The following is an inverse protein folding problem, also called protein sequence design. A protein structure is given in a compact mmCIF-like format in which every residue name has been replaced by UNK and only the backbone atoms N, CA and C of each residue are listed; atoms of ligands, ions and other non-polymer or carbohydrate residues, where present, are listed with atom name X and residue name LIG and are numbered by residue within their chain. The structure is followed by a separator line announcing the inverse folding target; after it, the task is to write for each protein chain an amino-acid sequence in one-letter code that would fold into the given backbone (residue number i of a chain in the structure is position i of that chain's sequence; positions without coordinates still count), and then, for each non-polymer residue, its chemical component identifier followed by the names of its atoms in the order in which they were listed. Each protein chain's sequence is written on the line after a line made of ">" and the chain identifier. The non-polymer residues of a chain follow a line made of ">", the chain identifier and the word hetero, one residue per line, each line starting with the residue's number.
data_IF_973599660984
#
_entry.id   IF_973599660984
#
_cell.length_a   1.000
_cell.length_b   1.000
_cell.length_c   1.000
_cell.angle_alpha   90.00
_cell.angle_beta   90.00
_cell.angle_gamma   90.00
#
_symmetry.space_group_name_H-M   'P 1'
#
loop_
_entity.id
_entity.type
_entity.pdbx_description
1 polymer ?
#
# COMPACT_ATOMS: atom_id res chain seq x y z
N UNK A 1 10.38 -15.38 82.27
CA UNK A 1 9.62 -15.34 81.72
C UNK A 1 7.91 -13.97 81.46
N UNK A 2 7.89 -13.95 80.46
CA UNK A 2 7.48 -12.27 80.05
C UNK A 2 6.59 -13.03 79.14
N UNK A 3 5.02 -12.16 78.72
CA UNK A 3 4.00 -12.63 77.62
C UNK A 3 4.11 -12.21 76.51
N UNK A 4 2.80 -13.60 75.36
CA UNK A 4 2.56 -13.54 74.36
C UNK A 4 2.39 -12.00 73.58
N UNK A 5 3.02 -12.06 72.39
CA UNK A 5 1.95 -11.40 71.43
C UNK A 5 2.30 -11.57 69.50
N UNK A 6 1.92 -12.98 68.96
CA UNK A 6 1.41 -12.70 67.42
C UNK A 6 0.54 -11.41 67.17
N UNK A 7 1.01 -11.55 65.78
CA UNK A 7 0.00 -10.73 64.97
C UNK A 7 0.39 -9.42 64.49
N UNK A 8 1.28 -9.76 63.40
CA UNK A 8 1.58 -9.31 61.79
C UNK A 8 0.08 -8.56 61.35
N UNK A 9 -0.55 -7.89 61.20
CA UNK A 9 -1.60 -7.70 60.10
C UNK A 9 -1.36 -8.04 58.61
N UNK A 10 -1.94 -9.11 58.16
CA UNK A 10 -1.64 -9.40 56.59
C UNK A 10 -2.41 -8.44 55.99
N UNK A 11 -1.82 -7.50 55.41
CA UNK A 11 -2.05 -6.20 53.97
C UNK A 11 -3.28 -7.02 53.04
N UNK A 12 -4.26 -7.15 53.60
CA UNK A 12 -5.68 -7.91 52.30
C UNK A 12 -6.17 -6.71 51.76
N UNK A 13 -5.10 -6.67 50.37
CA UNK A 13 -6.13 -5.38 49.25
C UNK A 13 -7.53 -5.25 49.10
N UNK A 14 -8.00 -4.45 50.07
CA UNK A 14 -9.52 -4.66 49.64
C UNK A 14 -9.82 -3.78 48.35
N UNK A 15 -10.04 -4.61 47.29
CA UNK A 15 -10.08 -3.54 46.43
C UNK A 15 -10.32 -4.38 44.90
N UNK A 16 -10.93 -5.31 44.94
CA UNK A 16 -11.65 -6.82 43.62
C UNK A 16 -13.06 -6.66 44.27
N UNK A 17 -13.37 -5.42 44.52
CA UNK A 17 -15.60 -6.35 44.44
C UNK A 17 -15.73 -5.62 43.12
N UNK A 18 -15.67 -7.13 42.46
CA UNK A 18 -16.53 -7.59 41.20
C UNK A 18 -18.07 -7.36 40.99
N UNK A 19 -18.27 -5.84 40.57
CA UNK A 19 -19.41 -5.62 40.00
C UNK A 19 -19.40 -6.66 38.83
N UNK A 20 -20.04 -7.34 38.51
CA UNK A 20 -20.67 -7.99 37.27
C UNK A 20 -21.14 -7.28 36.55
N UNK A 21 -20.20 -6.65 35.51
CA UNK A 21 -21.06 -5.80 35.10
C UNK A 21 -21.88 -6.32 33.65
N UNK A 22 -23.40 -6.43 33.62
CA UNK A 22 -23.96 -6.77 32.74
C UNK A 22 -23.50 -6.49 31.56
N UNK A 23 -23.51 -7.55 30.41
CA UNK A 23 -23.66 -7.29 28.54
C UNK A 23 -24.46 -7.16 28.38
N UNK A 24 -24.40 -6.37 27.28
CA UNK A 24 -25.48 -6.28 26.23
C UNK A 24 -25.55 -7.76 25.75
N UNK A 25 -26.58 -8.20 25.32
CA UNK A 25 -27.53 -9.19 24.81
C UNK A 25 -26.25 -9.66 23.44
N UNK A 26 -26.12 -9.30 22.53
CA UNK A 26 -24.93 -9.14 21.38
C UNK A 26 -23.70 -8.98 21.82
N UNK A 27 -23.48 -8.92 23.34
CA UNK A 27 -21.64 -8.59 22.86
C UNK A 27 -21.66 -10.51 23.96
N UNK A 28 -22.84 -10.57 25.26
CA UNK A 28 -22.82 -11.92 25.29
C UNK A 28 -22.56 -13.14 24.51
N UNK A 29 -23.41 -12.40 23.66
CA UNK A 29 -23.92 -14.07 22.55
C UNK A 29 -22.09 -13.89 21.82
N UNK A 30 -21.63 -12.88 21.70
CA UNK A 30 -20.36 -12.78 21.09
C UNK A 30 -19.36 -13.53 21.92
N UNK A 31 -19.42 -13.20 23.27
CA UNK A 31 -18.52 -14.04 24.51
C UNK A 31 -19.11 -15.52 24.22
N UNK A 32 -20.62 -16.25 24.19
CA UNK A 32 -20.51 -16.91 24.10
C UNK A 32 -20.39 -18.20 22.90
N UNK A 33 -20.40 -17.39 21.72
CA UNK A 33 -19.93 -18.00 20.53
C UNK A 33 -17.89 -18.03 20.93
N UNK A 34 -17.36 -17.21 21.39
CA UNK A 34 -15.44 -17.56 21.78
C UNK A 34 -15.78 -18.81 22.83
N UNK A 35 -16.67 -18.91 23.58
CA UNK A 35 -16.23 -19.82 24.48
C UNK A 35 -16.63 -21.47 23.57
N UNK A 36 -17.34 -21.53 23.12
CA UNK A 36 -17.63 -22.62 22.05
C UNK A 36 -16.53 -22.57 20.87
N UNK A 37 -16.29 -22.19 19.90
CA UNK A 37 -14.89 -22.36 19.57
C UNK A 37 -13.75 -22.57 20.03
N UNK A 38 -13.61 -22.13 21.18
CA UNK A 38 -12.20 -22.31 22.00
C UNK A 38 -12.65 -23.70 22.66
N UNK A 39 -13.23 -24.03 23.23
CA UNK A 39 -13.89 -25.62 23.53
C UNK A 39 -14.05 -26.79 22.18
N UNK A 40 -14.35 -26.35 21.23
CA UNK A 40 -14.36 -26.93 20.29
C UNK A 40 -12.54 -26.67 19.49
N UNK A 41 -11.64 -26.34 19.65
CA UNK A 41 -10.32 -26.44 19.22
C UNK A 41 -10.33 -25.75 18.00
N UNK A 42 -11.26 -24.80 17.08
CA UNK A 42 -11.59 -24.18 16.48
C UNK A 42 -11.22 -25.11 14.98
N UNK A 43 -11.72 -26.30 15.48
CA UNK A 43 -12.12 -27.05 14.05
C UNK A 43 -13.68 -27.18 13.49
N UNK A 44 -14.58 -26.19 13.98
CA UNK A 44 -15.86 -26.80 13.84
C UNK A 44 -16.47 -25.80 12.95
N UNK A 45 -17.56 -26.10 12.23
CA UNK A 45 -18.58 -25.61 11.56
C UNK A 45 -18.82 -23.45 12.04
N UNK A 46 -18.81 -23.65 13.52
CA UNK A 46 -19.18 -22.40 14.26
C UNK A 46 -17.67 -21.25 13.93
N UNK A 47 -16.52 -22.24 14.08
CA UNK A 47 -15.08 -21.64 13.44
C UNK A 47 -15.18 -20.69 12.58
N UNK A 48 -15.69 -21.64 11.02
CA UNK A 48 -15.57 -21.03 10.27
C UNK A 48 -16.50 -20.05 9.35
N UNK A 49 -17.72 -20.18 10.60
CA UNK A 49 -18.61 -18.91 10.05
C UNK A 49 -18.22 -17.93 11.05
N UNK A 50 -17.80 -17.92 11.93
CA UNK A 50 -17.01 -17.01 12.64
C UNK A 50 -15.99 -16.17 11.90
N UNK A 51 -14.94 -16.82 11.32
CA UNK A 51 -13.86 -16.23 10.87
C UNK A 51 -14.45 -15.79 9.24
N UNK A 52 -15.21 -16.30 8.69
CA UNK A 52 -16.02 -15.66 7.41
C UNK A 52 -16.40 -14.12 7.41
N UNK A 53 -17.24 -14.50 9.32
CA UNK A 53 -17.83 -12.78 9.37
C UNK A 53 -17.29 -11.82 10.04
N UNK A 54 -15.90 -12.38 10.57
CA UNK A 54 -14.80 -11.72 10.88
C UNK A 54 -14.03 -10.87 10.24
N UNK A 55 -13.90 -11.89 8.71
CA UNK A 55 -13.08 -11.40 7.35
C UNK A 55 -13.37 -10.75 6.77
N UNK A 56 -15.46 -10.72 6.51
CA UNK A 56 -15.93 -10.07 5.65
C UNK A 56 -15.92 -8.47 6.54
N UNK A 57 -16.05 -8.11 7.25
CA UNK A 57 -16.15 -6.88 8.32
C UNK A 57 -15.39 -6.28 8.10
N UNK A 58 -13.95 -7.41 8.31
CA UNK A 58 -12.47 -6.76 8.46
C UNK A 58 -12.30 -5.78 7.14
N UNK A 59 -12.45 -6.89 6.16
CA UNK A 59 -12.01 -5.85 4.88
C UNK A 59 -12.74 -5.61 4.09
N UNK A 60 -13.82 -4.95 4.99
CA UNK A 60 -14.67 -3.67 5.08
C UNK A 60 -14.26 -2.29 4.99
N UNK A 61 -13.82 -2.69 6.44
CA UNK A 61 -13.49 -1.75 7.34
C UNK A 61 -12.05 -1.10 7.24
N UNK A 62 -10.92 -2.57 6.96
CA UNK A 62 -9.54 -1.95 6.26
C UNK A 62 -9.62 -0.84 5.01
N UNK A 63 -10.35 -1.29 4.04
CA UNK A 63 -10.97 -0.70 2.61
C UNK A 63 -10.91 0.64 2.95
N UNK A 64 -12.16 1.08 3.98
CA UNK A 64 -12.41 2.16 4.78
C UNK A 64 -11.04 2.94 5.41
N UNK A 65 -10.69 2.42 6.06
CA UNK A 65 -9.60 2.86 7.14
C UNK A 65 -8.66 3.45 6.59
N UNK A 66 -8.23 2.72 5.06
CA UNK A 66 -6.88 3.05 4.29
C UNK A 66 -6.58 3.75 3.17
N UNK A 67 -8.73 4.38 2.90
CA UNK A 67 -8.80 5.52 2.09
C UNK A 67 -8.89 6.52 2.80
N UNK A 68 -8.28 6.85 3.90
CA UNK A 68 -9.00 8.04 4.89
C UNK A 68 -7.79 8.00 5.95
N UNK A 69 -6.69 8.85 6.02
CA UNK A 69 -5.36 8.83 6.62
C UNK A 69 -5.72 8.98 8.21
N UNK A 70 -6.79 9.62 8.60
CA UNK A 70 -6.92 10.05 9.99
C UNK A 70 -7.87 8.29 10.43
N UNK A 71 -8.50 7.87 10.00
CA UNK A 71 -8.71 6.30 10.07
C UNK A 71 -8.28 5.97 10.17
N UNK A 72 -6.97 5.32 9.57
CA UNK A 72 -5.67 4.33 9.32
C UNK A 72 -4.80 4.81 10.48
N UNK A 73 -4.97 6.25 10.66
CA UNK A 73 -3.89 6.19 12.14
C UNK A 73 -4.36 5.63 13.37
N UNK A 74 -5.87 6.39 13.47
CA UNK A 74 -6.62 5.78 14.63
C UNK A 74 -6.53 4.22 14.75
N UNK A 75 -6.55 3.55 13.91
CA UNK A 75 -6.91 2.03 13.80
C UNK A 75 -5.40 1.66 14.04
N UNK A 76 -3.95 1.77 13.64
CA UNK A 76 -2.63 1.47 13.67
C UNK A 76 -2.60 2.13 14.86
N UNK A 77 -3.11 3.00 15.85
CA UNK A 77 -2.88 3.59 16.65
C UNK A 77 -1.83 2.95 18.03
N UNK A 78 -2.35 1.72 18.49
CA UNK A 78 -2.11 0.82 19.31
C UNK A 78 -0.83 0.12 18.85
N UNK A 79 -0.46 0.02 17.98
CA UNK A 79 0.56 -0.94 17.24
C UNK A 79 1.97 -0.31 17.82
N UNK A 80 3.03 -1.40 17.85
CA UNK A 80 4.36 -0.92 18.44
C UNK A 80 5.10 -0.99 17.20
N UNK A 81 4.82 -1.11 15.90
CA UNK A 81 5.07 -0.28 14.70
C UNK A 81 4.64 0.74 14.60
N UNK A 82 5.68 1.72 14.09
CA UNK A 82 4.93 3.23 13.31
C UNK A 82 4.51 3.01 11.88
N UNK A 83 4.04 3.35 11.66
CA UNK A 83 2.98 3.38 10.53
C UNK A 83 3.90 4.82 9.55
N UNK A 84 4.69 4.84 8.46
CA UNK A 84 5.13 6.04 8.09
C UNK A 84 4.34 5.63 6.85
N UNK A 85 3.88 6.64 6.47
CA UNK A 85 3.40 7.33 4.89
C UNK A 85 3.74 8.20 4.22
N UNK A 86 4.77 8.03 3.24
CA UNK A 86 4.18 9.13 1.81
C UNK A 86 3.70 9.76 1.53
N UNK A 87 3.62 10.81 0.89
CA UNK A 87 2.20 11.48 -0.29
C UNK A 87 1.86 10.82 -1.12
N UNK A 88 2.73 9.97 -1.94
CA UNK A 88 2.48 8.58 -2.86
C UNK A 88 1.85 7.34 -2.05
N UNK A 89 2.65 7.05 -0.65
CA UNK A 89 1.37 6.16 0.20
C UNK A 89 0.27 6.19 0.15
N UNK A 90 -0.40 7.56 0.77
CA UNK A 90 -1.20 8.18 1.01
C UNK A 90 -2.39 8.30 -0.55
N UNK A 91 -1.75 8.76 -1.55
CA UNK A 91 -2.17 9.02 -2.47
C UNK A 91 -2.89 7.27 -3.46
N UNK A 92 -1.68 6.54 -3.10
CA UNK A 92 -1.99 5.48 -2.93
C UNK A 92 -2.95 4.30 -2.42
N UNK A 93 -3.28 4.47 -1.33
CA UNK A 93 -4.26 3.80 -0.81
C UNK A 93 -5.40 4.60 -0.30
N UNK A 94 -5.51 5.63 -1.25
CA UNK A 94 -6.73 6.59 -1.73
C UNK A 94 -7.00 6.25 -3.32
N UNK A 95 -6.44 6.15 -4.04
CA UNK A 95 -7.26 5.81 -5.29
C UNK A 95 -7.22 4.54 -5.85
N UNK A 96 -6.29 3.70 -5.32
CA UNK A 96 -6.53 2.22 -6.10
C UNK A 96 -6.86 1.37 -4.49
N UNK A 97 -8.30 0.73 -5.36
CA UNK A 97 -9.02 0.00 -4.54
C UNK A 97 -8.23 -1.34 -4.44
N UNK A 98 -7.65 -1.53 -5.28
CA UNK A 98 -6.87 -3.29 -5.78
C UNK A 98 -5.99 -3.48 -4.70
N UNK A 99 -5.03 -2.36 -4.47
CA UNK A 99 -3.86 -2.38 -3.77
C UNK A 99 -4.46 -2.43 -2.19
N UNK A 100 -5.45 -1.40 -1.88
CA UNK A 100 -6.16 -1.70 -0.51
C UNK A 100 -7.04 -2.97 -0.59
N UNK A 101 -7.12 -3.81 -1.54
CA UNK A 101 -8.29 -4.48 -1.75
C UNK A 101 -6.62 -6.11 -1.07
N UNK A 102 -5.53 -6.39 -1.66
CA UNK A 102 -4.55 -6.78 -1.67
C UNK A 102 -3.77 -6.98 0.02
N UNK A 103 -3.18 -5.62 0.50
CA UNK A 103 -3.10 -5.13 1.60
C UNK A 103 -4.36 -5.70 3.04
N UNK A 104 -5.25 -5.07 2.34
CA UNK A 104 -6.61 -5.75 3.76
C UNK A 104 -6.64 -7.19 3.34
N UNK A 105 -6.31 -8.01 2.54
CA UNK A 105 -6.31 -9.42 2.49
C UNK A 105 -4.89 -10.21 3.45
N UNK A 106 -4.52 -9.58 3.05
CA UNK A 106 -2.35 -9.92 3.72
C UNK A 106 -2.60 -9.88 5.08
N UNK A 107 -3.55 -8.48 5.96
CA UNK A 107 -3.25 -8.00 6.73
C UNK A 107 -4.13 -8.71 7.72
N UNK A 108 -5.74 -9.40 7.21
CA UNK A 108 -6.73 -10.20 7.92
C UNK A 108 -5.82 -11.55 8.24
N UNK A 109 -5.42 -12.10 7.22
CA UNK A 109 -5.05 -13.39 6.78
C UNK A 109 -3.32 -13.43 8.04
N UNK A 110 -2.80 -12.94 8.35
CA UNK A 110 -1.96 -12.62 9.14
C UNK A 110 -2.30 -12.59 10.81
N UNK A 111 -3.61 -11.45 10.95
CA UNK A 111 -4.03 -11.21 11.96
C UNK A 111 -5.00 -12.80 12.35
N UNK A 112 -5.58 -13.10 11.19
CA UNK A 112 -6.61 -14.28 11.60
C UNK A 112 -5.78 -15.80 11.63
N UNK A 113 -4.27 -15.88 11.76
CA UNK A 113 -3.26 -17.34 12.05
C UNK A 113 -3.38 -16.91 13.45
N UNK A 114 -2.91 -15.86 14.10
CA UNK A 114 -3.03 -15.67 15.59
C UNK A 114 -4.32 -15.42 16.35
N UNK A 115 -5.48 -15.07 15.54
CA UNK A 115 -6.85 -14.79 16.26
C UNK A 115 -6.70 -16.37 17.45
N UNK A 116 -6.84 -17.45 17.04
CA UNK A 116 -7.32 -18.79 18.15
C UNK A 116 -6.46 -18.62 19.00
N UNK A 117 -5.20 -18.53 18.84
CA UNK A 117 -4.22 -17.96 20.31
C UNK A 117 -4.43 -16.83 21.09
N UNK A 118 -5.03 -16.23 20.35
CA UNK A 118 -5.00 -14.87 21.22
C UNK A 118 -6.33 -15.74 21.97
N UNK A 119 -7.66 -15.71 21.50
CA UNK A 119 -8.57 -16.35 21.99
C UNK A 119 -8.84 -17.34 23.00
N UNK A 120 -7.77 -18.16 22.57
CA UNK A 120 -7.87 -19.02 24.06
C UNK A 120 -6.85 -18.69 25.24
N UNK A 121 -5.98 -17.61 25.14
CA UNK A 121 -5.65 -16.79 26.08
C UNK A 121 -6.67 -16.04 26.86
N UNK A 122 -7.92 -16.31 26.71
CA UNK A 122 -8.79 -14.83 27.04
C UNK A 122 -8.44 -13.66 26.68
N UNK A 123 -7.86 -13.07 25.66
CA UNK A 123 -7.71 -11.89 25.11
C UNK A 123 -8.96 -11.26 24.51
N UNK A 124 -9.76 -11.82 24.43
CA UNK A 124 -11.43 -10.99 24.33
C UNK A 124 -12.11 -11.18 25.07
N UNK A 125 -11.86 -10.32 25.70
CA UNK A 125 -12.79 -10.10 27.17
C UNK A 125 -13.38 -8.73 27.40
N UNK A 126 -14.57 -8.27 27.34
CA UNK A 126 -15.38 -6.99 27.07
C UNK A 126 -15.29 -6.74 28.19
N UNK A 127 -16.08 -7.53 29.42
CA UNK A 127 -16.00 -7.07 30.66
C UNK A 127 -15.08 -6.62 31.49
N UNK A 128 -13.67 -7.06 31.64
CA UNK A 128 -12.76 -6.44 31.77
C UNK A 128 -12.12 -5.75 31.36
N UNK A 129 -12.55 -5.21 30.08
CA UNK A 129 -11.41 -4.32 29.04
C UNK A 129 -12.96 -3.48 27.87
N UNK A 130 -13.43 -2.62 28.91
CA UNK A 130 -14.62 -1.88 27.92
C UNK A 130 -13.55 -0.95 27.22
N UNK A 131 -13.95 -0.64 26.01
CA UNK A 131 -14.06 0.11 25.32
C UNK A 131 -13.88 1.45 25.26
N UNK A 132 -13.60 2.27 24.40
CA UNK A 132 -13.29 4.00 24.85
C UNK A 132 -14.65 4.78 24.81
N UNK A 133 -14.52 5.47 26.32
CA UNK A 133 -15.60 5.98 26.53
C UNK A 133 -16.90 4.29 27.58
N UNK A 134 -15.99 3.60 27.88
CA UNK A 134 -16.42 2.43 28.74
C UNK A 134 -17.76 1.84 28.15
N UNK A 135 -17.48 1.83 26.42
CA UNK A 135 -18.78 0.87 26.20
C UNK A 135 -18.49 -0.34 25.07
N UNK A 136 -18.64 -1.52 25.67
CA UNK A 136 -18.20 -3.15 25.55
C UNK A 136 -17.64 -2.99 23.84
N UNK A 137 -16.61 -3.29 23.30
CA UNK A 137 -16.05 -3.66 22.04
C UNK A 137 -16.94 -5.52 21.94
N UNK A 138 -17.88 -5.24 20.79
CA UNK A 138 -17.99 -6.68 19.72
C UNK A 138 -16.63 -7.17 19.51
N UNK A 139 -16.91 -8.32 19.28
CA UNK A 139 -15.92 -9.17 18.64
C UNK A 139 -15.76 -9.08 17.13
N UNK A 140 -16.53 -8.57 16.23
CA UNK A 140 -15.84 -8.12 15.02
C UNK A 140 -15.11 -6.58 15.61
N UNK A 141 -15.64 -5.61 16.38
CA UNK A 141 -14.18 -4.70 16.31
C UNK A 141 -12.74 -4.82 17.41
N UNK A 142 -12.99 -5.89 17.81
CA UNK A 142 -12.07 -6.41 18.62
C UNK A 142 -10.70 -6.66 17.40
N UNK A 143 -11.32 -8.14 16.79
CA UNK A 143 -10.52 -8.79 15.42
C UNK A 143 -10.21 -7.78 14.35
N UNK A 144 -10.79 -6.21 14.26
CA UNK A 144 -10.72 -5.30 13.66
C UNK A 144 -9.22 -4.36 14.09
N UNK A 145 -9.49 -4.37 15.48
CA UNK A 145 -7.85 -3.91 16.13
C UNK A 145 -7.45 -4.80 16.37
N UNK A 146 -6.97 -6.16 16.09
CA UNK A 146 -5.94 -7.18 15.70
C UNK A 146 -5.54 -6.69 14.71
N UNK A 147 -6.48 -6.51 13.73
CA UNK A 147 -5.71 -6.52 12.07
C UNK A 147 -5.07 -4.94 12.28
N UNK A 148 -5.11 -4.12 13.25
CA UNK A 148 -4.51 -2.84 13.27
C UNK A 148 -3.46 -3.11 13.76
N UNK A 149 -3.13 -4.08 14.49
CA UNK A 149 -1.91 -4.16 15.49
C UNK A 149 -0.55 -5.19 14.43
N UNK A 150 -0.85 -5.37 13.29
CA UNK A 150 -0.29 -6.21 12.41
C UNK A 150 0.23 -5.88 10.94
N UNK A 151 -0.87 -4.32 10.62
CA UNK A 151 -1.05 -3.71 9.46
C UNK A 151 0.00 -2.82 9.26
N UNK A 152 0.96 -2.24 10.01
CA UNK A 152 2.07 -1.41 9.67
C UNK A 152 3.50 -2.31 9.40
N UNK A 153 3.70 -3.50 9.34
CA UNK A 153 4.78 -4.42 9.15
C UNK A 153 3.75 -5.05 7.60
N UNK A 154 3.01 -5.26 7.76
CA UNK A 154 2.16 -6.23 6.32
C UNK A 154 2.18 -4.79 5.13
N UNK A 155 2.27 -3.23 5.39
CA UNK A 155 1.94 -2.56 4.64
C UNK A 155 3.85 -2.02 4.13
N UNK A 156 4.22 -2.23 5.22
CA UNK A 156 6.02 -1.69 4.88
C UNK A 156 6.12 -3.19 3.95
N UNK A 157 6.09 -4.60 4.20
CA UNK A 157 6.43 -5.57 3.66
C UNK A 157 6.00 -4.81 1.85
N UNK A 158 4.69 -5.20 1.29
CA UNK A 158 4.11 -4.83 0.58
C UNK A 158 4.31 -3.57 -0.57
N UNK A 159 4.98 -2.47 0.78
CA UNK A 159 5.67 -1.37 -0.24
C UNK A 159 7.14 -1.88 -0.43
N UNK A 160 7.92 -2.67 0.38
CA UNK A 160 9.03 -2.85 -0.77
C UNK A 160 8.83 -4.22 -1.64
N UNK A 161 7.93 -4.95 -1.48
CA UNK A 161 7.94 -5.76 -2.82
C UNK A 161 7.24 -5.08 -4.18
N UNK A 162 6.17 -4.08 -3.84
CA UNK A 162 5.66 -3.30 -4.88
C UNK A 162 7.26 -2.08 -5.80
N UNK A 163 7.70 -1.76 -4.35
CA UNK A 163 8.97 -1.11 -4.88
C UNK A 163 9.99 -1.54 -5.92
N UNK A 164 10.39 -2.86 -5.49
CA UNK A 164 11.48 -3.92 -5.94
C UNK A 164 10.67 -4.18 -7.22
N UNK A 165 9.21 -4.36 -7.77
CA UNK A 165 8.64 -4.91 -9.12
C UNK A 165 9.15 -3.24 -9.59
N UNK A 166 9.13 -1.85 -9.00
CA UNK A 166 9.50 -0.96 -10.34
C UNK A 166 10.87 -1.23 -10.22
N UNK A 167 11.42 -0.93 -9.52
CA UNK A 167 12.94 -0.88 -9.40
C UNK A 167 13.54 -2.03 -10.35
N UNK A 168 12.91 -3.44 -10.39
CA UNK A 168 13.58 -4.33 -11.80
C UNK A 168 13.52 -3.38 -13.07
N UNK A 169 12.48 -3.11 -13.39
CA UNK A 169 11.98 -2.26 -14.48
C UNK A 169 13.02 -0.85 -14.47
N UNK A 170 13.18 -0.47 -14.00
CA UNK A 170 14.17 0.95 -14.02
C UNK A 170 15.46 0.59 -12.78
N UNK A 171 15.86 -0.37 -12.74
CA UNK A 171 17.69 -0.65 -12.82
C UNK A 171 18.50 -0.72 -13.67
N UNK A 172 18.25 -1.01 -14.77
CA UNK A 172 18.97 -0.82 -16.11
C UNK A 172 19.04 0.78 -16.19
N UNK A 173 20.20 1.57 -16.42
CA UNK A 173 20.67 3.07 -16.63
C UNK A 173 20.20 2.49 -17.88
N UNK A 174 19.66 3.73 -18.57
CA UNK A 174 19.19 3.84 -19.78
C UNK A 174 20.50 4.36 -20.72
N UNK A 175 21.18 3.80 -21.53
CA UNK A 175 22.22 4.02 -21.88
C UNK A 175 21.60 4.93 -23.41
N UNK A 176 22.07 6.17 -23.59
CA UNK A 176 21.25 7.05 -24.24
C UNK A 176 21.04 7.39 -25.63
N UNK A 177 21.27 6.30 -26.32
CA UNK A 177 21.56 5.26 -27.58
C UNK A 177 20.26 4.91 -27.89
N UNK A 178 19.61 4.57 -26.62
CA UNK A 178 18.59 3.70 -26.84
C UNK A 178 17.24 4.91 -27.14
N UNK A 179 17.33 6.30 -26.62
CA UNK A 179 16.72 7.06 -26.40
C UNK A 179 16.90 7.63 -28.02
N UNK A 180 18.17 7.72 -28.54
CA UNK A 180 18.60 8.26 -29.95
C UNK A 180 18.14 7.00 -30.94
N UNK A 181 17.81 5.98 -31.13
CA UNK A 181 16.96 5.08 -31.53
C UNK A 181 15.72 5.21 -31.35
N UNK A 182 15.26 5.55 -30.13
CA UNK A 182 13.84 6.02 -30.14
C UNK A 182 13.44 6.64 -30.70
N UNK A 183 13.86 7.62 -31.09
CA UNK A 183 13.69 9.21 -31.99
C UNK A 183 14.03 8.98 -33.68
N UNK A 184 14.43 7.12 -33.49
CA UNK A 184 14.33 7.19 -35.11
C UNK A 184 15.60 7.61 -35.99
N UNK A 185 16.49 7.84 -35.11
CA UNK A 185 18.09 8.42 -35.58
C UNK A 185 18.95 7.13 -35.47
N UNK A 186 19.22 6.97 -37.03
CA UNK A 186 20.05 5.57 -37.32
C UNK A 186 21.14 5.30 -36.85
N UNK A 187 21.46 3.76 -37.18
CA UNK A 187 22.17 3.18 -36.92
C UNK A 187 23.12 3.14 -36.18
N UNK A 188 23.58 2.59 -35.19
CA UNK A 188 24.88 2.32 -34.25
C UNK A 188 25.94 2.88 -33.58
N UNK A 189 26.41 3.29 -34.88
CA UNK A 189 27.83 3.76 -34.89
C UNK A 189 27.81 5.61 -34.60
N UNK A 190 27.31 6.61 -34.94
CA UNK A 190 27.57 8.47 -34.99
C UNK A 190 25.76 8.92 -34.62
N UNK A 191 25.76 9.19 -33.49
CA UNK A 191 24.85 10.55 -33.26
C UNK A 191 25.90 11.55 -33.26
N UNK A 192 25.15 12.25 -33.81
CA UNK A 192 25.45 13.72 -34.13
C UNK A 192 25.66 14.53 -32.19
N UNK A 193 26.90 15.35 -31.75
CA UNK A 193 27.43 15.23 -30.40
C UNK A 193 26.00 16.20 -29.71
N UNK A 194 25.43 17.14 -30.54
CA UNK A 194 24.28 17.82 -30.02
C UNK A 194 23.30 16.97 -29.36
N UNK A 195 23.00 15.86 -30.45
CA UNK A 195 21.80 14.75 -30.41
C UNK A 195 22.44 14.07 -29.05
N UNK A 196 23.57 13.55 -28.69
CA UNK A 196 23.86 12.44 -27.69
C UNK A 196 23.77 13.60 -26.29
N UNK A 197 24.36 14.89 -26.32
CA UNK A 197 23.70 15.74 -25.16
C UNK A 197 22.32 16.20 -25.02
N UNK A 198 21.86 16.03 -26.04
CA UNK A 198 20.20 15.85 -25.55
C UNK A 198 19.74 14.84 -25.02
N UNK A 199 20.05 13.71 -25.29
CA UNK A 199 19.53 12.31 -25.11
C UNK A 199 20.22 12.15 -23.71
N UNK A 200 21.55 12.42 -23.40
CA UNK A 200 21.84 12.53 -22.02
C UNK A 200 20.80 13.23 -21.34
N UNK A 201 20.42 14.41 -21.55
CA UNK A 201 19.70 15.52 -20.36
C UNK A 201 18.65 14.99 -20.39
N UNK A 202 17.60 14.21 -21.58
CA UNK A 202 16.52 13.75 -21.06
C UNK A 202 17.00 12.16 -20.77
N UNK A 203 17.96 11.36 -20.44
CA UNK A 203 17.96 10.78 -19.55
C UNK A 203 18.05 10.81 -18.19
N UNK A 204 18.63 11.68 -17.80
CA UNK A 204 18.98 12.36 -16.85
C UNK A 204 17.75 12.62 -15.60
N UNK A 205 16.65 13.63 -16.89
CA UNK A 205 15.43 13.84 -16.01
C UNK A 205 15.14 12.23 -15.82
N UNK A 206 15.02 11.68 -16.87
CA UNK A 206 14.03 10.30 -16.59
C UNK A 206 14.75 9.69 -15.32
N UNK A 207 16.17 9.73 -15.20
CA UNK A 207 16.78 8.82 -14.28
C UNK A 207 16.65 9.35 -12.43
N UNK A 208 16.39 10.69 -12.93
CA UNK A 208 15.79 11.50 -11.60
C UNK A 208 14.20 11.19 -11.41
N UNK A 209 13.88 10.69 -12.18
CA UNK A 209 12.17 10.52 -11.70
C UNK A 209 12.09 9.47 -10.77
N UNK A 210 10.69 9.51 -9.68
CA UNK A 210 10.63 8.50 -8.81
C UNK A 210 10.21 6.95 -9.44
N UNK A 211 10.17 5.78 -8.69
CA UNK A 211 11.15 4.19 -9.47
C UNK A 211 9.78 4.16 -10.19
N UNK A 212 8.50 3.89 -9.74
CA UNK A 212 7.43 3.91 -11.00
C UNK A 212 7.37 4.68 -12.14
N UNK A 213 7.79 6.01 -12.15
CA UNK A 213 7.41 6.75 -13.25
C UNK A 213 8.77 6.64 -14.40
N UNK A 214 9.83 6.46 -13.72
CA UNK A 214 10.65 6.04 -14.46
C UNK A 214 10.57 4.41 -14.84
N UNK A 215 10.47 3.39 -14.36
CA UNK A 215 9.95 2.22 -14.86
C UNK A 215 8.48 2.64 -15.83
N UNK A 216 8.29 3.12 -15.96
CA UNK A 216 7.04 3.38 -17.31
C UNK A 216 7.50 4.15 -18.37
N UNK A 217 8.87 5.02 -18.24
CA UNK A 217 9.77 5.97 -19.30
C UNK A 217 10.86 4.97 -19.77
N UNK A 218 11.20 3.64 -19.05
CA UNK A 218 11.83 3.11 -19.81
C UNK A 218 11.26 1.65 -20.23
N UNK A 219 10.20 1.15 -19.96
CA UNK A 219 9.39 0.31 -20.89
C UNK A 219 8.74 1.26 -21.89
N UNK A 220 7.98 2.29 -21.95
CA UNK A 220 7.88 2.95 -23.07
C UNK A 220 9.21 3.42 -24.35
N UNK A 221 10.47 3.59 -23.81
CA UNK A 221 11.33 3.62 -24.97
C UNK A 221 12.17 2.36 -25.50
N UNK A 222 11.68 1.15 -24.38
CA UNK A 222 11.79 0.04 -25.22
C UNK A 222 10.61 -1.09 -26.12
N UNK A 223 9.65 0.60 -25.76
CA UNK A 223 8.81 0.01 -27.21
C UNK A 223 7.42 -0.75 -26.75
N UNK A 224 7.20 -0.74 -25.16
CA UNK A 224 5.97 -1.40 -24.58
C UNK A 224 4.79 -0.63 -25.06
N UNK A 225 3.74 -0.86 -25.41
CA UNK A 225 2.57 -0.53 -25.25
C UNK A 225 2.54 -0.03 -23.95
N UNK A 226 1.39 1.12 -23.72
CA UNK A 226 0.88 1.45 -22.41
C UNK A 226 -0.39 0.34 -21.66
N UNK A 227 -0.77 -0.26 -22.65
CA UNK A 227 -1.93 -1.60 -21.84
C UNK A 227 -0.82 -2.44 -21.16
N UNK A 228 0.65 -3.18 -21.49
CA UNK A 228 1.48 -3.74 -21.56
C UNK A 228 2.50 -3.06 -19.99
N UNK A 229 2.51 -1.92 -20.36
CA UNK A 229 3.24 -1.34 -19.33
C UNK A 229 2.28 -1.05 -17.93
N UNK A 230 1.04 -0.78 -18.61
CA UNK A 230 -0.21 -1.37 -16.95
C UNK A 230 -0.11 -2.97 -16.26
N UNK A 231 -0.18 -3.27 -17.08
CA UNK A 231 -0.02 -5.12 -17.00
C UNK A 231 1.54 -5.50 -16.24
N UNK A 232 2.38 -4.98 -17.26
CA UNK A 232 3.73 -5.63 -16.31
C UNK A 232 4.17 -4.92 -14.88
N UNK A 233 3.63 -3.88 -14.76
CA UNK A 233 3.92 -2.67 -13.63
C UNK A 233 2.55 -2.83 -12.50
N UNK A 234 1.74 -3.61 -12.64
CA UNK A 234 0.38 -3.57 -11.63
C UNK A 234 0.17 -2.52 -11.44
N UNK A 235 -0.48 -1.67 -12.45
CA UNK A 235 -0.94 -0.70 -12.24
C UNK A 235 -2.18 0.03 -13.32
N UNK A 236 -2.85 0.76 -13.14
CA UNK A 236 -3.93 1.30 -13.98
C UNK A 236 -3.36 2.40 -15.32
N UNK A 237 -3.73 1.85 -16.21
CA UNK A 237 -3.96 2.21 -17.64
C UNK A 237 -3.35 4.01 -17.31
N UNK A 238 -4.86 4.67 -16.65
CA UNK A 238 -4.40 6.11 -16.02
C UNK A 238 -2.99 6.58 -15.51
N UNK A 239 -2.92 5.82 -14.84
CA UNK A 239 -1.48 6.07 -13.91
C UNK A 239 -0.53 6.33 -15.37
N UNK A 240 -0.26 5.21 -16.12
CA UNK A 240 0.71 5.03 -16.95
C UNK A 240 0.40 6.82 -17.95
N UNK A 241 -0.60 6.92 -18.55
CA UNK A 241 -1.20 8.31 -19.41
C UNK A 241 -0.40 9.15 -18.36
N UNK A 242 -0.67 9.51 -17.01
CA UNK A 242 -0.36 10.24 -16.52
C UNK A 242 0.46 10.41 -16.16
N UNK A 243 1.61 9.31 -15.85
CA UNK A 243 3.35 9.77 -16.12
C UNK A 243 3.51 10.05 -17.16
N UNK A 244 3.30 9.37 -18.01
CA UNK A 244 3.53 10.24 -19.53
C UNK A 244 3.73 11.73 -19.87
N UNK A 245 2.56 12.02 -19.66
CA UNK A 245 1.59 12.53 -19.77
C UNK A 245 2.39 14.55 -18.94
N UNK A 246 2.77 13.77 -17.48
CA UNK A 246 3.44 14.82 -16.75
C UNK A 246 4.91 15.32 -16.94
N UNK A 247 5.62 14.23 -17.36
CA UNK A 247 6.97 14.22 -18.17
C UNK A 247 6.20 14.89 -18.83
N UNK A 248 6.12 14.73 -20.34
CA UNK A 248 6.09 15.67 -21.55
C UNK A 248 5.98 16.69 -21.48
N UNK A 249 5.01 17.29 -20.19
CA UNK A 249 4.43 18.57 -19.82
C UNK A 249 5.73 18.95 -19.11
N UNK A 250 6.61 18.77 -18.47
CA UNK A 250 7.86 19.29 -17.95
C UNK A 250 8.45 19.48 -18.77
N UNK A 251 8.95 19.28 -19.94
CA UNK A 251 10.12 18.44 -21.22
C UNK A 251 9.18 19.52 -21.47
N UNK A 252 8.50 20.06 -22.13
CA UNK A 252 7.66 21.19 -22.86
C UNK A 252 8.19 22.54 -22.23
N UNK A 253 7.79 23.01 -21.02
CA UNK A 253 8.03 24.15 -20.07
C UNK A 253 9.46 24.34 -20.14
N UNK A 254 10.24 23.20 -20.18
CA UNK A 254 11.81 23.60 -20.01
C UNK A 254 11.98 24.21 -21.29
N UNK A 255 11.69 23.52 -22.41
CA UNK A 255 11.81 23.61 -24.11
C UNK A 255 11.33 24.77 -24.31
N UNK A 256 10.26 25.65 -23.53
CA UNK A 256 9.37 27.30 -23.80
C UNK A 256 10.72 28.20 -22.99
N UNK A 257 11.02 27.37 -21.92
CA UNK A 257 11.68 28.66 -21.46
C UNK A 257 13.54 28.46 -21.76
N UNK A 258 14.05 27.92 -22.78
CA UNK A 258 14.73 27.74 -23.41
C UNK A 258 16.18 26.59 -22.44
N UNK A 259 15.52 26.37 -21.74
CA UNK A 259 16.31 24.91 -20.42
C UNK A 259 16.86 24.19 -21.05
N UNK A 260 15.97 23.63 -21.94
CA UNK A 260 15.89 22.35 -23.06
C UNK A 260 15.68 22.97 -24.42
N UNK A 261 17.74 22.78 -25.16
CA UNK A 261 17.84 23.02 -26.16
C UNK A 261 17.45 21.90 -27.54
N UNK A 262 16.90 21.44 -28.27
CA UNK A 262 16.20 20.68 -29.21
C UNK A 262 17.37 20.95 -30.41
N UNK A 263 18.16 20.03 -30.95
CA UNK A 263 19.10 20.82 -32.07
C UNK A 263 17.81 20.71 -33.38
N UNK A 264 18.59 21.44 -34.49
CA UNK A 264 17.84 21.97 -35.36
C UNK A 264 17.95 20.85 -36.41
N UNK A 265 18.77 20.48 -36.69
CA UNK A 265 18.57 18.94 -37.29
C UNK A 265 17.63 17.58 -36.62
N UNK A 266 17.04 17.51 -35.52
CA UNK A 266 16.34 16.76 -34.67
C UNK A 266 14.76 17.64 -35.30
N UNK A 267 14.81 18.94 -35.20
CA UNK A 267 13.25 19.42 -35.60
C UNK A 267 13.19 19.02 -36.68
N UNK A 268 14.14 19.51 -38.21
CA UNK A 268 13.79 19.29 -39.56
C UNK A 268 13.62 17.48 -39.83
N UNK A 269 13.87 17.00 -39.43
CA UNK A 269 13.74 15.18 -38.86
C UNK A 269 12.22 15.19 -38.58
N UNK A 270 11.95 15.59 -37.39
CA UNK A 270 10.45 15.09 -37.20
C UNK A 270 9.31 16.03 -37.84
N UNK A 271 9.44 17.74 -38.51
CA UNK A 271 9.07 18.23 -39.77
C UNK A 271 8.75 17.45 -40.65
N UNK A 272 9.75 16.57 -41.37
CA UNK A 272 9.80 15.38 -42.14
C UNK A 272 8.80 14.38 -42.32
N UNK A 273 8.82 13.84 -40.54
CA UNK A 273 7.64 12.55 -40.22
C UNK A 273 6.38 13.04 -40.12
N UNK A 274 6.30 14.27 -39.55
CA UNK A 274 4.89 14.81 -39.20
C UNK A 274 4.10 14.83 -40.92
N UNK A 275 5.47 15.19 -42.07
CA UNK A 275 4.12 15.31 -43.42
C UNK A 275 4.08 13.59 -43.78
N UNK A 276 5.12 12.84 -43.71
CA UNK A 276 4.74 12.10 -44.28
C UNK A 276 3.75 11.26 -43.63
N UNK A 277 3.27 11.39 -42.10
CA UNK A 277 2.25 10.56 -41.65
C UNK A 277 0.80 11.09 -41.75
N UNK A 278 1.04 12.29 -42.11
CA UNK A 278 -0.22 13.40 -42.79
C UNK A 278 -0.48 12.51 -44.21
N UNK A 279 0.80 12.55 -45.06
CA UNK A 279 0.37 11.42 -46.22
C UNK A 279 -0.29 10.23 -46.38
N UNK A 280 0.58 9.76 -45.37
CA UNK A 280 -0.21 8.04 -45.11
C UNK A 280 -1.04 7.89 -44.41
N UNK A 281 -1.49 8.71 -43.53
CA UNK A 281 -3.63 9.13 -43.20
C UNK A 281 -4.01 9.02 -44.06
N UNK A 282 -3.91 10.32 -45.07
CA UNK A 282 -5.03 10.52 -46.18
C UNK A 282 -4.73 9.27 -46.96
N UNK A 283 -3.86 8.54 -47.50
CA UNK A 283 -4.32 7.53 -48.34
C UNK A 283 -4.89 6.20 -47.88
N UNK A 284 -5.15 5.81 -46.63
CA UNK A 284 -6.00 5.14 -45.99
C UNK A 284 -7.99 5.82 -46.02
#
# INVERSE_FOLDING_TARGET
>A
MRKSQTGVPSTQNPGRTGRTRVLPIHIQEDVDRVADVVAAGFRSLAWHQMARELYQYAFRTLNAAMRKTDMLMELVAKSNTPLELSDEDRSTLHRNSGDRAVIALMTINVAMEEFPRVLMRGGYNPADNPGKGGKFKALKSFFVTRCGLVFPRIFDNWKKERTDLFLRHAKVHMEGWRLAHALGQYDLGQAPPDIVALCDTVTGMIDALKPRNRAVWHMTIEGYSPGEIADALEIKLGDVNNALYTFRTRVKTLRQRGELVVPPSLEVEWARRRELDARMAVAR
#
